data_IF_366869563989
#
_entry.id   IF_366869563989
#
_cell.length_a   1.000
_cell.length_b   1.000
_cell.length_c   1.000
_cell.angle_alpha   90.00
_cell.angle_beta   90.00
_cell.angle_gamma   90.00
#
_symmetry.space_group_name_H-M   'P 1'
#
loop_
_entity.id
_entity.type
_entity.pdbx_description
1 polymer ?
#
# COMPACT_ATOMS: atom_id res chain seq x y z
N UNK A 1 25.99 23.29 -49.72
CA UNK A 1 25.69 21.90 -48.51
C UNK A 1 26.29 21.90 -47.92
N UNK A 2 26.24 22.36 -46.49
CA UNK A 2 27.50 22.53 -45.54
C UNK A 2 26.68 21.48 -44.74
N UNK A 3 27.26 20.15 -44.36
CA UNK A 3 27.02 19.34 -43.53
C UNK A 3 27.02 19.76 -42.41
N UNK A 4 25.98 20.32 -41.09
CA UNK A 4 26.15 20.25 -39.89
C UNK A 4 26.20 19.30 -39.15
N UNK A 5 27.40 18.69 -38.48
CA UNK A 5 27.74 17.86 -37.99
C UNK A 5 27.14 17.70 -36.55
N UNK A 6 26.23 16.81 -36.41
CA UNK A 6 25.37 16.84 -34.68
C UNK A 6 26.96 16.17 -33.76
N UNK A 7 26.76 17.67 -32.86
CA UNK A 7 27.52 16.97 -32.21
C UNK A 7 27.51 15.50 -31.17
N UNK A 8 28.54 14.79 -31.06
CA UNK A 8 28.19 13.35 -30.55
C UNK A 8 28.33 13.78 -29.13
N UNK A 9 27.26 13.19 -28.44
CA UNK A 9 26.76 13.26 -27.25
C UNK A 9 28.07 12.56 -26.53
N UNK A 10 28.92 13.72 -25.73
CA UNK A 10 30.06 13.41 -24.79
C UNK A 10 28.94 12.32 -23.85
N UNK A 11 29.39 11.09 -23.61
CA UNK A 11 28.24 10.20 -23.12
C UNK A 11 29.47 9.78 -21.67
N UNK A 12 29.99 10.51 -20.76
CA UNK A 12 30.37 10.76 -19.99
C UNK A 12 29.83 11.52 -18.62
N UNK A 13 30.48 11.11 -17.31
CA UNK A 13 29.85 11.69 -15.88
C UNK A 13 29.46 12.83 -15.93
N UNK A 14 30.04 14.19 -16.50
CA UNK A 14 29.87 15.36 -17.09
C UNK A 14 28.74 15.87 -17.47
N UNK A 15 28.57 14.98 -18.29
CA UNK A 15 26.93 15.44 -19.12
C UNK A 15 25.82 15.04 -18.37
N UNK A 16 26.32 13.81 -17.01
CA UNK A 16 24.87 13.30 -16.08
C UNK A 16 25.01 14.58 -15.21
N UNK A 17 26.18 15.29 -14.76
CA UNK A 17 26.09 16.00 -13.76
C UNK A 17 25.56 17.57 -14.03
N UNK A 18 25.81 17.83 -15.12
CA UNK A 18 24.74 18.56 -16.41
C UNK A 18 23.14 18.92 -15.88
N UNK A 19 23.17 17.51 -16.36
CA UNK A 19 21.78 17.11 -16.34
C UNK A 19 20.76 17.23 -15.06
N UNK A 20 21.65 16.55 -14.32
CA UNK A 20 21.43 17.03 -12.58
C UNK A 20 20.97 18.15 -12.01
N UNK A 21 22.11 18.72 -12.24
CA UNK A 21 22.34 20.71 -11.86
C UNK A 21 21.01 21.12 -12.60
N UNK A 22 20.68 21.11 -13.79
CA UNK A 22 19.15 21.62 -14.68
C UNK A 22 18.32 21.40 -14.21
N UNK A 23 18.38 19.71 -14.03
CA UNK A 23 16.69 19.72 -12.85
C UNK A 23 16.68 20.18 -11.59
N UNK A 24 18.14 20.44 -10.71
CA UNK A 24 17.58 21.30 -9.47
C UNK A 24 17.69 22.55 -9.86
N UNK A 25 18.18 23.58 -10.97
CA UNK A 25 17.88 25.22 -11.23
C UNK A 25 16.98 25.40 -11.93
N UNK A 26 15.90 24.17 -12.91
CA UNK A 26 14.82 24.82 -13.46
C UNK A 26 14.35 23.68 -13.48
N UNK A 27 13.44 23.48 -12.48
CA UNK A 27 12.63 21.66 -12.34
C UNK A 27 11.37 21.99 -13.21
N UNK A 28 11.03 23.12 -12.90
CA UNK A 28 9.42 23.00 -14.22
C UNK A 28 9.99 23.08 -15.52
N UNK A 29 10.75 23.71 -16.05
CA UNK A 29 11.09 23.89 -17.70
C UNK A 29 11.73 22.22 -17.81
N UNK A 30 12.18 21.41 -17.08
CA UNK A 30 13.09 20.54 -17.24
C UNK A 30 11.10 19.25 -17.03
N UNK A 31 10.41 19.67 -16.82
CA UNK A 31 9.29 18.84 -16.46
C UNK A 31 8.41 18.94 -18.13
N UNK A 32 8.48 20.45 -18.10
CA UNK A 32 7.43 20.53 -19.29
C UNK A 32 8.42 19.62 -20.65
N UNK A 33 9.30 19.93 -20.96
CA UNK A 33 10.18 18.98 -22.22
C UNK A 33 10.16 17.80 -21.93
N UNK A 34 9.92 17.28 -20.75
CA UNK A 34 9.63 15.67 -20.41
C UNK A 34 8.18 15.36 -20.96
N UNK A 35 7.22 15.94 -20.57
CA UNK A 35 5.91 16.04 -20.99
C UNK A 35 5.79 16.42 -22.18
N UNK A 36 6.54 17.19 -22.93
CA UNK A 36 6.53 17.68 -24.50
C UNK A 36 6.84 16.28 -25.47
N UNK A 37 7.91 15.60 -24.92
CA UNK A 37 8.40 14.13 -25.38
C UNK A 37 7.39 13.33 -25.09
N UNK A 38 6.72 13.47 -24.51
CA UNK A 38 5.44 12.47 -24.04
C UNK A 38 6.42 10.84 -23.18
N UNK A 39 7.66 11.41 -22.42
CA UNK A 39 8.38 10.43 -21.29
C UNK A 39 8.54 10.56 -19.99
N UNK A 40 8.60 10.22 -19.04
CA UNK A 40 8.97 10.20 -17.76
C UNK A 40 10.12 10.70 -17.44
N UNK A 41 10.88 11.36 -16.01
CA UNK A 41 11.91 11.11 -15.65
C UNK A 41 12.82 10.14 -16.13
N UNK A 42 12.16 8.83 -15.64
CA UNK A 42 12.50 7.31 -15.61
C UNK A 42 12.72 7.13 -17.37
N UNK A 43 12.60 7.37 -17.76
CA UNK A 43 12.40 7.16 -19.05
C UNK A 43 11.34 5.75 -19.86
N UNK A 44 9.88 6.02 -18.66
CA UNK A 44 9.06 5.25 -18.94
C UNK A 44 7.75 5.76 -19.66
N UNK A 45 6.96 5.70 -20.29
CA UNK A 45 6.07 5.99 -21.12
C UNK A 45 4.62 6.73 -20.21
N UNK A 46 4.15 7.45 -20.11
CA UNK A 46 2.94 8.18 -19.25
C UNK A 46 2.52 7.67 -18.40
N UNK A 47 1.98 6.24 -19.65
CA UNK A 47 0.63 5.23 -19.28
C UNK A 47 1.62 3.91 -18.00
N UNK A 48 2.67 3.82 -17.91
CA UNK A 48 3.13 2.91 -17.24
C UNK A 48 3.46 2.81 -16.37
N UNK A 49 3.19 2.14 -15.54
CA UNK A 49 3.03 1.62 -13.96
C UNK A 49 4.76 1.66 -13.80
N UNK A 50 5.09 1.67 -12.63
CA UNK A 50 6.48 1.29 -12.06
C UNK A 50 6.74 0.15 -12.05
N UNK A 51 7.61 -0.74 -11.94
CA UNK A 51 7.84 -2.39 -11.92
C UNK A 51 7.47 -2.37 -10.46
N UNK A 52 6.55 -3.61 -9.92
CA UNK A 52 6.10 -3.96 -8.98
C UNK A 52 6.60 -5.14 -8.56
N UNK A 53 6.89 -5.38 -7.46
CA UNK A 53 7.27 -6.54 -6.44
C UNK A 53 6.76 -6.57 -5.26
N UNK A 54 5.85 -8.14 -5.01
CA UNK A 54 5.26 -7.88 -3.91
C UNK A 54 5.80 -9.28 -3.27
N UNK A 55 6.75 -9.26 -2.00
CA UNK A 55 6.93 -10.75 -1.32
C UNK A 55 5.94 -10.48 -0.05
N UNK A 56 5.14 -11.87 0.17
CA UNK A 56 4.58 -12.44 1.03
C UNK A 56 5.50 -12.80 2.33
N UNK A 57 5.23 -12.73 3.83
CA UNK A 57 5.52 -13.37 4.62
C UNK A 57 6.79 -13.05 4.78
N UNK A 58 6.87 -11.36 4.81
CA UNK A 58 8.15 -10.72 4.93
C UNK A 58 8.31 -10.89 6.59
N UNK A 59 7.58 -10.73 7.32
CA UNK A 59 7.17 -11.20 8.98
C UNK A 59 6.76 -12.32 9.35
N UNK A 60 7.89 -13.35 10.23
CA UNK A 60 7.04 -14.26 10.42
C UNK A 60 6.51 -14.03 12.22
N UNK A 61 6.33 -12.87 12.72
CA UNK A 61 5.92 -12.67 13.60
C UNK A 61 4.26 -12.04 13.61
N UNK A 62 4.12 -11.53 12.15
CA UNK A 62 2.45 -11.54 12.07
C UNK A 62 1.57 -12.91 11.38
N UNK A 63 0.57 -12.33 11.78
CA UNK A 63 -0.50 -13.36 11.41
C UNK A 63 -0.49 -13.45 9.89
N UNK A 64 -0.61 -12.04 9.11
CA UNK A 64 -0.19 -11.54 7.89
C UNK A 64 0.93 -10.86 7.66
N UNK A 65 1.75 -10.74 6.42
CA UNK A 65 2.73 -10.01 6.56
C UNK A 65 3.08 -9.92 4.68
N UNK A 66 3.55 -8.83 4.51
CA UNK A 66 3.44 -8.02 3.15
C UNK A 66 4.86 -7.07 2.78
N UNK A 67 5.66 -7.77 2.13
CA UNK A 67 6.64 -6.53 1.64
C UNK A 67 6.23 -5.66 0.10
N UNK A 68 5.58 -5.10 -0.24
CA UNK A 68 5.59 -4.51 -1.33
C UNK A 68 6.45 -3.36 -2.15
N UNK A 69 7.19 -3.22 -2.97
CA UNK A 69 8.25 -2.43 -3.73
C UNK A 69 7.37 -2.12 -5.07
N UNK A 70 7.23 -0.52 -5.31
CA UNK A 70 6.93 0.22 -6.93
C UNK A 70 8.16 0.98 -7.24
N UNK A 71 9.04 0.65 -7.81
CA UNK A 71 10.12 0.91 -8.20
C UNK A 71 10.71 0.95 -6.75
N UNK A 72 11.17 2.16 -6.29
CA UNK A 72 12.22 2.44 -5.27
C UNK A 72 11.62 2.42 -3.55
N UNK A 73 9.97 3.30 -4.43
CA UNK A 73 9.03 3.03 -2.52
C UNK A 73 8.94 1.61 -2.41
N UNK A 74 9.17 1.90 -1.22
CA UNK A 74 8.99 0.26 -0.42
C UNK A 74 8.33 0.55 0.69
N UNK A 75 7.46 -0.38 0.81
CA UNK A 75 6.34 -0.50 2.27
C UNK A 75 5.80 -1.87 2.99
N UNK A 76 6.07 -1.76 4.05
CA UNK A 76 5.73 -2.68 4.80
C UNK A 76 4.85 -3.03 5.53
N UNK A 77 3.89 -4.07 5.05
CA UNK A 77 2.62 -4.49 5.63
C UNK A 77 2.74 -5.43 6.87
N UNK A 78 2.08 -5.18 8.37
CA UNK A 78 1.98 -6.60 8.72
C UNK A 78 0.09 -6.55 9.43
N UNK A 79 -0.10 -7.35 9.34
CA UNK A 79 -1.71 -7.67 10.09
C UNK A 79 -1.60 -8.56 11.31
N UNK A 80 -1.50 -7.83 12.22
CA UNK A 80 -2.09 -9.13 13.84
C UNK A 80 -3.69 -8.87 13.89
N UNK A 81 -3.75 -10.03 14.69
CA UNK A 81 -5.11 -9.95 15.29
C UNK A 81 -5.73 -10.28 16.41
N UNK A 82 -6.47 -9.59 17.21
CA UNK A 82 -6.53 -9.92 18.49
C UNK A 82 -8.30 -10.25 18.30
N UNK A 83 -8.60 -10.69 20.16
CA UNK A 83 -10.07 -11.03 20.23
C UNK A 83 -9.91 -9.33 21.40
N UNK A 84 -10.63 -9.27 20.87
CA UNK A 84 -11.97 -8.03 21.72
C UNK A 84 -13.42 -8.08 21.47
N UNK A 85 -13.95 -7.64 22.30
CA UNK A 85 -15.40 -7.17 22.86
C UNK A 85 -16.01 -6.33 21.26
N UNK A 86 -16.91 -7.07 20.67
CA UNK A 86 -17.40 -5.79 19.76
C UNK A 86 -17.98 -4.46 20.39
N UNK A 87 -18.04 -3.22 19.49
CA UNK A 87 -18.58 -2.02 19.70
C UNK A 87 -20.13 -2.34 19.40
N UNK A 88 -20.44 -1.68 20.87
CA UNK A 88 -22.20 -1.76 21.06
C UNK A 88 -23.01 -1.32 19.95
N UNK A 89 -22.55 -0.34 18.54
CA UNK A 89 -23.15 -0.29 17.75
C UNK A 89 -23.52 -1.40 16.31
N UNK A 90 -22.15 -2.02 16.45
CA UNK A 90 -22.69 -3.16 15.59
C UNK A 90 -21.72 -4.75 15.95
N UNK A 91 -22.67 -5.24 16.96
CA UNK A 91 -22.54 -6.23 17.91
C UNK A 91 -22.05 -7.21 16.77
N UNK A 92 -22.30 -7.42 15.54
CA UNK A 92 -22.40 -8.56 14.91
C UNK A 92 -21.18 -8.35 13.78
N UNK A 93 -20.59 -7.40 13.68
CA UNK A 93 -19.30 -7.46 12.47
C UNK A 93 -18.00 -7.33 13.61
N UNK A 94 -16.49 -8.00 13.04
CA UNK A 94 -15.66 -7.23 13.74
C UNK A 94 -14.80 -6.30 13.03
N UNK A 95 -13.75 -5.63 13.60
CA UNK A 95 -13.14 -4.06 13.72
C UNK A 95 -11.93 -4.34 12.91
N UNK A 96 -11.75 -3.27 11.85
CA UNK A 96 -9.82 -2.87 11.29
C UNK A 96 -9.65 -2.09 12.07
N UNK A 97 -8.42 -1.88 12.30
CA UNK A 97 -7.70 -0.63 12.52
C UNK A 97 -6.55 -0.73 12.05
N UNK A 98 -6.18 1.03 11.18
CA UNK A 98 -5.34 0.44 10.11
C UNK A 98 -4.37 1.82 11.35
N UNK A 99 -3.34 1.69 10.68
CA UNK A 99 -1.98 2.91 11.04
C UNK A 99 -0.46 2.16 10.15
N UNK A 100 -0.35 3.55 10.01
CA UNK A 100 0.74 3.98 8.88
C UNK A 100 1.52 4.73 9.94
N UNK A 101 2.85 4.48 9.72
CA UNK A 101 4.24 4.60 10.27
C UNK A 101 4.89 5.23 8.81
N UNK A 102 5.19 6.06 9.45
CA UNK A 102 6.66 6.81 8.69
C UNK A 102 7.80 7.47 9.02
N UNK A 103 8.36 6.44 9.53
CA UNK A 103 9.60 6.57 10.07
C UNK A 103 10.61 7.40 9.37
N UNK A 104 12.02 7.78 10.20
CA UNK A 104 12.69 8.69 9.37
C UNK A 104 13.68 8.64 8.20
N UNK A 105 13.80 7.30 8.54
CA UNK A 105 14.89 6.03 7.60
C UNK A 105 13.99 6.27 5.88
N UNK A 106 13.20 6.73 5.89
CA UNK A 106 12.03 6.37 4.59
C UNK A 106 12.36 7.84 3.54
N UNK A 107 12.51 9.19 4.03
CA UNK A 107 13.05 10.42 3.87
C UNK A 107 13.73 11.34 4.71
N UNK A 108 14.56 12.05 4.09
CA UNK A 108 15.50 12.94 4.65
C UNK A 108 14.50 13.95 5.24
N UNK A 109 13.17 14.59 4.72
CA UNK A 109 12.12 14.99 4.66
C UNK A 109 11.79 14.83 6.33
N UNK A 110 11.60 13.44 6.48
CA UNK A 110 10.44 13.01 7.54
C UNK A 110 11.82 13.36 8.83
N UNK A 111 11.32 14.29 9.96
CA UNK A 111 12.00 14.74 10.82
C UNK A 111 11.75 13.91 12.29
N UNK A 112 12.30 12.90 12.92
CA UNK A 112 12.32 12.57 14.29
C UNK A 112 11.36 13.22 15.10
N UNK A 113 10.23 12.66 15.77
CA UNK A 113 9.59 12.93 16.61
C UNK A 113 7.90 13.87 16.28
N UNK A 114 7.92 14.53 15.09
CA UNK A 114 6.61 15.32 14.92
C UNK A 114 6.07 14.04 13.68
N UNK A 115 4.72 13.64 14.00
CA UNK A 115 4.65 13.07 12.76
C UNK A 115 3.82 13.74 11.51
N UNK A 116 4.21 13.19 10.44
CA UNK A 116 4.23 13.97 9.02
C UNK A 116 2.68 13.92 8.83
N UNK A 117 2.20 15.04 8.58
CA UNK A 117 0.73 15.55 8.38
C UNK A 117 -0.08 14.28 7.70
N UNK A 118 1.45 14.04 6.33
CA UNK A 118 0.86 13.31 5.38
C UNK A 118 0.42 11.75 5.51
N UNK A 119 0.94 10.91 7.01
CA UNK A 119 0.83 9.74 7.89
C UNK A 119 -0.69 9.62 8.31
N UNK A 120 -1.45 10.34 9.13
CA UNK A 120 -2.78 10.20 9.32
C UNK A 120 -3.60 10.12 8.17
N UNK A 121 -3.11 10.93 7.23
CA UNK A 121 -4.50 11.06 6.00
C UNK A 121 -4.36 9.46 5.54
N UNK A 122 -3.04 9.25 5.11
CA UNK A 122 -3.35 8.07 4.63
C UNK A 122 -3.83 6.75 5.11
N UNK A 123 -3.11 7.19 5.98
CA UNK A 123 -4.14 5.90 7.73
C UNK A 123 -5.68 6.06 7.37
N UNK A 124 -6.35 7.02 7.05
CA UNK A 124 -7.45 7.49 6.83
C UNK A 124 -8.41 7.05 5.77
N UNK A 125 -7.46 7.40 4.18
CA UNK A 125 -8.10 7.07 3.40
C UNK A 125 -7.81 5.37 3.16
N UNK A 126 -7.11 4.77 3.89
CA UNK A 126 -6.77 3.08 3.95
C UNK A 126 -8.12 2.81 4.61
N UNK A 127 -8.37 3.25 5.62
CA UNK A 127 -9.85 2.84 6.53
C UNK A 127 -10.91 2.92 5.53
N UNK A 128 -10.72 3.84 5.15
CA UNK A 128 -12.24 4.06 3.99
C UNK A 128 -12.47 3.39 2.75
N UNK A 129 -11.12 3.04 2.44
CA UNK A 129 -10.93 2.37 1.02
C UNK A 129 -11.39 0.77 1.70
N UNK A 130 -10.59 0.41 2.81
CA UNK A 130 -10.93 -0.93 3.49
C UNK A 130 -12.44 -0.87 3.25
N UNK A 131 -13.11 -0.08 4.30
CA UNK A 131 -14.14 -0.30 4.44
C UNK A 131 -15.15 -0.19 3.34
N UNK A 132 -15.00 0.27 2.38
CA UNK A 132 -15.92 0.94 1.09
C UNK A 132 -16.17 -0.45 0.26
N UNK A 133 -14.65 -0.76 -0.25
CA UNK A 133 -14.41 -1.92 -0.87
C UNK A 133 -15.27 -3.00 -0.29
N UNK A 134 -15.40 -3.43 0.64
CA UNK A 134 -16.04 -4.60 1.33
C UNK A 134 -15.32 -5.31 1.12
N UNK A 135 -13.78 -5.58 0.99
CA UNK A 135 -12.92 -6.29 0.78
C UNK A 135 -12.65 -7.73 1.54
N UNK A 136 -12.93 -7.13 2.85
CA UNK A 136 -12.83 -7.80 4.08
C UNK A 136 -14.22 -8.13 4.60
N UNK A 137 -14.45 -9.21 4.61
CA UNK A 137 -16.27 -9.61 5.13
C UNK A 137 -16.35 -9.68 7.03
N UNK A 138 -16.63 -8.35 7.40
CA UNK A 138 -16.66 -8.18 8.76
C UNK A 138 -17.47 -8.88 9.43
N UNK A 139 -18.34 -9.74 8.81
CA UNK A 139 -18.95 -10.62 9.87
C UNK A 139 -18.91 -11.94 9.53
N UNK A 140 -18.09 -12.29 8.86
CA UNK A 140 -17.06 -13.44 9.55
C UNK A 140 -15.51 -13.09 10.62
N UNK A 141 -15.45 -12.32 10.69
CA UNK A 141 -14.75 -11.75 11.97
C UNK A 141 -15.22 -11.55 13.16
N UNK A 142 -16.86 -12.04 13.52
CA UNK A 142 -18.06 -11.92 14.39
C UNK A 142 -17.88 -14.08 15.07
N UNK A 143 -16.87 -13.41 16.39
CA UNK A 143 -16.76 -15.03 16.70
C UNK A 143 -18.34 -15.32 17.50
N UNK A 144 -18.36 -14.49 18.36
CA UNK A 144 -20.03 -14.45 19.35
C UNK A 144 -20.21 -13.21 18.95
N UNK A 145 -21.81 -12.99 19.13
CA UNK A 145 -22.30 -11.90 18.60
C UNK A 145 -22.26 -10.94 20.08
N UNK A 146 -21.82 -9.95 20.30
CA UNK A 146 -21.84 -8.89 21.40
C UNK A 146 -20.82 -9.51 22.60
N UNK A 147 -20.18 -10.58 22.28
CA UNK A 147 -19.24 -11.22 23.29
C UNK A 147 -17.52 -10.79 22.56
N UNK A 148 -17.57 -11.43 21.92
CA UNK A 148 -16.14 -11.82 21.33
C UNK A 148 -16.28 -11.47 19.35
N UNK A 149 -15.35 -10.58 18.90
CA UNK A 149 -14.96 -10.67 17.59
C UNK A 149 -13.54 -10.28 17.23
N UNK A 150 -13.22 -10.45 16.38
CA UNK A 150 -11.79 -10.09 15.55
C UNK A 150 -11.32 -8.85 15.78
N UNK A 151 -10.18 -8.07 16.40
CA UNK A 151 -9.64 -7.11 15.72
C UNK A 151 -8.61 -7.06 15.05
N UNK A 152 -8.53 -7.03 13.66
CA UNK A 152 -7.56 -6.79 12.80
C UNK A 152 -6.06 -5.10 13.11
N UNK A 153 -5.55 -5.73 13.62
CA UNK A 153 -4.41 -4.17 13.34
C UNK A 153 -3.74 -4.44 12.15
N UNK A 154 -3.97 -3.41 11.01
CA UNK A 154 -2.96 -3.40 9.94
C UNK A 154 -2.05 -2.18 10.38
N UNK A 155 -0.83 -2.93 10.82
CA UNK A 155 0.28 -1.59 10.32
C UNK A 155 1.15 -2.26 9.44
N UNK A 156 1.15 -0.40 8.65
CA UNK A 156 2.21 -0.07 7.68
C UNK A 156 3.01 0.53 7.85
N UNK A 157 4.17 -0.14 7.27
CA UNK A 157 5.93 0.82 7.91
C UNK A 157 5.94 1.46 5.97
N UNK A 158 6.42 2.34 6.33
CA UNK A 158 6.99 2.92 5.00
C UNK A 158 8.61 3.22 5.29
N UNK A 159 9.45 2.11 4.50
CA UNK A 159 10.89 1.92 4.65
C UNK A 159 11.37 3.04 3.70
N UNK A 160 11.44 3.02 2.08
CA UNK A 160 11.60 4.19 1.40
C UNK A 160 10.54 4.89 0.55
N UNK A 161 10.32 6.37 0.32
CA UNK A 161 9.67 7.42 -0.13
C UNK A 161 9.79 7.47 -1.67
N UNK A 162 9.79 7.23 -2.64
CA UNK A 162 9.87 7.34 -4.07
C UNK A 162 8.74 8.13 -4.45
N UNK A 163 7.66 8.64 -3.99
CA UNK A 163 6.19 8.74 -4.35
C UNK A 163 5.22 7.88 -4.29
N UNK A 164 4.07 8.02 -4.79
CA UNK A 164 2.88 7.06 -4.82
C UNK A 164 3.00 5.86 -3.58
N UNK A 165 2.66 6.52 -2.71
CA UNK A 165 2.93 6.56 -1.07
C UNK A 165 1.44 5.69 -0.82
N UNK A 166 0.32 6.21 -1.06
CA UNK A 166 -1.29 5.48 -0.85
C UNK A 166 -1.15 4.24 -2.01
N UNK A 167 -0.97 4.49 -3.28
CA UNK A 167 -0.69 3.03 -3.79
C UNK A 167 -0.13 1.91 -3.60
N UNK A 168 0.94 1.86 -3.18
CA UNK A 168 2.30 0.78 -2.23
C UNK A 168 1.72 0.66 -0.96
N UNK A 169 1.03 1.16 -0.11
CA UNK A 169 0.48 0.80 1.11
C UNK A 169 -0.88 0.28 0.56
N UNK A 170 -1.72 0.87 -0.58
CA UNK A 170 -2.93 -0.43 -0.85
C UNK A 170 -2.46 -1.49 -1.33
N UNK A 171 -1.52 -1.83 -2.14
CA UNK A 171 -0.54 -3.17 -2.58
C UNK A 171 -0.48 -3.82 -1.53
N UNK A 172 0.33 -3.78 -0.51
CA UNK A 172 1.20 -3.95 0.55
C UNK A 172 0.00 -4.12 1.87
N UNK A 173 -1.14 -3.66 1.90
CA UNK A 173 -2.38 -3.99 2.99
C UNK A 173 -2.76 -5.43 2.19
N UNK A 174 -3.25 -5.19 0.87
CA UNK A 174 -4.10 -6.74 0.43
C UNK A 174 -3.44 -7.71 0.53
N UNK A 175 -2.12 -7.50 -0.45
CA UNK A 175 -1.04 -8.59 -0.09
C UNK A 175 -0.98 -9.29 1.70
N UNK A 176 -0.84 -8.20 2.07
CA UNK A 176 -0.97 -8.87 3.79
C UNK A 176 -2.13 -9.15 4.34
N UNK A 177 -3.07 -8.89 4.00
CA UNK A 177 -4.48 -9.90 4.18
C UNK A 177 -4.82 -11.02 2.93
N UNK A 178 -4.45 -10.98 1.73
CA UNK A 178 -3.96 -12.38 1.13
C UNK A 178 -3.44 -13.30 2.02
N UNK A 179 -2.27 -13.17 2.46
CA UNK A 179 -1.57 -14.03 3.27
C UNK A 179 -1.72 -14.34 4.72
N UNK A 180 -2.64 -13.49 5.57
CA UNK A 180 -3.42 -13.15 6.85
C UNK A 180 -4.02 -14.44 7.07
N UNK A 181 -3.35 -15.60 7.68
CA UNK A 181 -3.66 -16.86 8.11
C UNK A 181 -4.61 -16.77 9.82
N UNK A 182 -5.76 -17.19 9.92
CA UNK A 182 -6.67 -17.06 10.94
C UNK A 182 -6.06 -18.38 11.71
N UNK A 183 -6.15 -18.18 12.50
CA UNK A 183 -6.85 -19.74 13.69
C UNK A 183 -7.70 -19.36 14.14
N UNK A 184 -8.74 -20.47 13.85
CA UNK A 184 -9.96 -20.45 14.15
C UNK A 184 -10.07 -21.37 15.08
N UNK A 185 -10.72 -20.15 16.73
CA UNK A 185 -10.35 -20.84 18.03
C UNK A 185 -11.60 -21.15 18.36
N UNK A 186 -11.82 -22.38 18.38
CA UNK A 186 -13.15 -23.30 19.05
C UNK A 186 -13.46 -22.45 20.65
N UNK A 187 -14.24 -21.87 21.12
CA UNK A 187 -14.70 -20.94 21.94
C UNK A 187 -15.90 -22.43 22.51
N UNK A 188 -15.36 -23.54 23.27
CA UNK A 188 -16.74 -24.00 24.27
C UNK A 188 -17.14 -23.54 25.53
N UNK A 189 -18.23 -22.48 25.47
CA UNK A 189 -19.25 -22.30 26.12
C UNK A 189 -20.15 -23.48 26.37
N UNK A 190 -19.97 -23.59 27.36
CA UNK A 190 -21.15 -24.99 28.44
C UNK A 190 -21.84 -25.86 27.80
N UNK A 191 -21.62 -27.29 27.74
CA UNK A 191 -22.94 -27.74 27.22
C UNK A 191 -22.63 -28.37 25.84
N UNK A 192 -21.98 -27.59 24.46
CA UNK A 192 -22.10 -28.35 23.09
C UNK A 192 -20.30 -28.60 22.83
N UNK A 193 -20.38 -30.00 23.34
CA UNK A 193 -18.67 -30.77 22.25
C UNK A 193 -19.02 -31.13 20.50
N UNK A 194 -18.44 -30.15 20.19
CA UNK A 194 -18.41 -30.28 18.70
C UNK A 194 -17.16 -31.44 18.86
N UNK A 195 -17.17 -32.12 17.88
CA UNK A 195 -16.36 -33.31 18.06
C UNK A 195 -14.89 -33.15 17.10
N UNK A 196 -13.73 -33.15 18.06
CA UNK A 196 -12.51 -32.67 17.76
C UNK A 196 -12.36 -33.53 16.54
N UNK A 197 -12.08 -32.77 15.27
CA UNK A 197 -11.17 -33.32 14.65
C UNK A 197 -10.04 -32.39 13.47
N UNK A 198 -8.74 -33.05 14.04
CA UNK A 198 -8.10 -32.15 12.70
C UNK A 198 -8.52 -31.37 11.61
N UNK A 199 -8.89 -30.28 11.91
CA UNK A 199 -8.86 -29.09 10.89
C UNK A 199 -8.85 -27.45 11.30
N UNK A 200 -7.16 -27.34 11.13
CA UNK A 200 -7.39 -25.99 10.85
C UNK A 200 -7.69 -25.54 9.37
N UNK A 201 -8.52 -25.24 9.26
CA UNK A 201 -9.36 -24.73 8.17
C UNK A 201 -8.64 -23.06 8.32
N UNK A 202 -7.35 -23.11 6.98
CA UNK A 202 -7.12 -22.00 6.46
C UNK A 202 -8.00 -21.32 5.76
N UNK A 203 -8.63 -20.55 6.59
CA UNK A 203 -9.35 -19.68 5.53
C UNK A 203 -8.66 -18.95 5.46
N UNK A 204 -8.74 -18.31 4.09
CA UNK A 204 -8.32 -17.40 3.26
C UNK A 204 -9.58 -16.48 3.46
N UNK A 205 -9.38 -15.08 3.69
CA UNK A 205 -10.03 -14.01 3.69
C UNK A 205 -10.54 -14.04 2.31
N UNK A 206 -11.70 -14.13 1.66
CA UNK A 206 -12.04 -13.98 0.50
C UNK A 206 -12.30 -12.97 0.22
N UNK A 207 -11.10 -12.75 -0.10
CA UNK A 207 -10.92 -10.73 -1.49
C UNK A 207 -12.00 -11.22 -2.40
N UNK A 208 -12.88 -10.57 -1.97
CA UNK A 208 -14.06 -10.39 -3.20
C UNK A 208 -12.79 -9.57 -4.59
N UNK A 209 -12.67 -10.76 -5.42
CA UNK A 209 -12.05 -10.28 -6.50
C UNK A 209 -12.50 -8.90 -7.28
N UNK A 210 -11.64 -7.58 -6.23
CA UNK A 210 -11.75 -6.54 -7.17
C UNK A 210 -10.83 -5.92 -7.84
N UNK A 211 -9.59 -6.38 -7.24
CA UNK A 211 -8.49 -6.14 -8.25
C UNK A 211 -8.63 -6.04 -9.54
N UNK A 212 -9.32 -6.53 -10.33
CA UNK A 212 -8.92 -6.85 -11.66
C UNK A 212 -9.89 -5.54 -11.99
N UNK A 213 -11.42 -5.36 -11.46
CA UNK A 213 -11.86 -4.09 -12.06
C UNK A 213 -11.40 -3.01 -10.94
N UNK A 214 -11.15 -3.14 -10.36
CA UNK A 214 -10.92 -1.62 -9.48
C UNK A 214 -9.35 -1.48 -9.79
N UNK A 215 -8.60 -1.94 -10.34
CA UNK A 215 -7.23 -2.03 -10.71
C UNK A 215 -7.33 -1.23 -12.37
N UNK A 216 -8.37 -0.95 -13.07
CA UNK A 216 -8.68 -0.35 -14.39
C UNK A 216 -9.78 0.77 -13.75
N UNK A 217 -10.66 0.82 -12.94
CA UNK A 217 -11.96 1.87 -12.69
C UNK A 217 -10.90 3.03 -11.52
N UNK A 218 -10.02 2.37 -10.71
CA UNK A 218 -9.24 3.15 -9.83
C UNK A 218 -8.34 3.93 -10.44
N UNK A 219 -7.88 2.99 -11.32
CA UNK A 219 -6.42 3.15 -12.72
C UNK A 219 -7.01 4.57 -13.30
N UNK A 220 -8.04 4.79 -13.74
CA UNK A 220 -9.06 5.95 -14.86
C UNK A 220 -9.22 6.94 -13.54
N UNK A 221 -9.85 6.99 -12.48
CA UNK A 221 -10.03 7.58 -11.94
C UNK A 221 -8.67 8.08 -11.13
N UNK A 222 -7.46 7.67 -10.24
CA UNK A 222 -6.10 7.46 -9.97
C UNK A 222 -5.12 8.45 -11.08
N UNK A 223 -5.55 7.98 -13.02
CA UNK A 223 -4.77 8.62 -13.46
C UNK A 223 -5.31 9.88 -13.70
N UNK A 224 -6.47 10.36 -13.72
CA UNK A 224 -7.04 11.74 -13.36
C UNK A 224 -6.67 12.56 -12.20
N UNK A 225 -7.09 11.80 -11.23
CA UNK A 225 -6.47 12.58 -9.81
C UNK A 225 -4.74 12.89 -9.77
N UNK A 226 -4.06 11.62 -9.72
CA UNK A 226 -2.59 11.71 -9.98
C UNK A 226 -1.85 12.64 -10.95
N UNK A 227 -2.89 12.85 -12.11
CA UNK A 227 -2.45 13.83 -13.05
C UNK A 227 -2.32 14.82 -12.50
N UNK A 228 -3.46 15.16 -11.46
CA UNK A 228 -3.54 16.72 -10.64
C UNK A 228 -2.66 16.98 -9.83
N UNK A 229 -2.78 15.64 -9.22
CA UNK A 229 -1.37 15.79 -8.14
C UNK A 229 -0.05 15.95 -7.94
N UNK A 230 -0.06 15.16 -9.08
CA UNK A 230 1.70 15.23 -9.96
C UNK A 230 1.82 16.39 -11.11
N UNK A 231 0.89 17.30 -10.91
CA UNK A 231 0.76 18.92 -11.74
C UNK A 231 1.31 20.02 -10.90
N UNK A 232 1.46 19.82 -9.34
CA UNK A 232 1.89 20.80 -8.45
C UNK A 232 2.73 20.21 -7.29
#
# INVERSE_FOLDING_TARGET
>A
MAAETKPAAASGVAGEMEVEAYRRLFPVAFLERHLGESVRIDARRLREARPTTVALGAVSSAHGSALARLGDTAMLASVKLEVMSPPAEHPDEGSVAVEFHMPPICSPLVRPGRPTDVAPVISKALEDVLTSSGMLNLKDLCLITGKASWLAYLDIYCLNADGSLFDAALISAVAAFTHCRFLFFHCTYGHATLPLSHFVQYGNITIIQCCCSFHHEVYNHITSLSFLCESF
#
